data_IF_195098441497
#
_entry.id   IF_195098441497
#
_cell.length_a   1.000
_cell.length_b   1.000
_cell.length_c   1.000
_cell.angle_alpha   90.00
_cell.angle_beta   90.00
_cell.angle_gamma   90.00
#
_symmetry.space_group_name_H-M   'P 1'
#
loop_
_entity.id
_entity.type
_entity.pdbx_description
1 polymer ?
#
# COMPACT_ATOMS: atom_id res chain seq x y z
N UNK A 1 -19.15 -51.34 -17.77
CA UNK A 1 -18.37 -49.85 -17.78
C UNK A 1 -18.28 -49.13 -17.24
N UNK A 2 -16.83 -48.89 -16.59
CA UNK A 2 -16.72 -48.09 -15.56
C UNK A 2 -17.00 -46.83 -15.82
N UNK A 3 -17.77 -46.06 -15.27
CA UNK A 3 -17.85 -44.27 -14.88
C UNK A 3 -16.84 -43.64 -14.00
N UNK A 4 -15.51 -43.64 -14.52
CA UNK A 4 -14.68 -42.30 -13.52
C UNK A 4 -15.40 -40.89 -13.52
N UNK A 5 -15.98 -40.57 -12.44
CA UNK A 5 -16.36 -39.03 -11.95
C UNK A 5 -15.09 -38.67 -11.81
N UNK A 6 -14.46 -37.90 -12.36
CA UNK A 6 -13.74 -36.85 -12.24
C UNK A 6 -14.72 -35.49 -11.17
N UNK A 7 -14.57 -35.50 -10.23
CA UNK A 7 -15.25 -34.12 -9.20
C UNK A 7 -13.91 -33.89 -9.03
N UNK A 8 -13.50 -32.59 -10.42
CA UNK A 8 -12.80 -31.55 -10.22
C UNK A 8 -12.91 -30.66 -8.73
N UNK A 9 -12.22 -30.70 -7.77
CA UNK A 9 -12.17 -30.27 -6.63
C UNK A 9 -11.15 -28.65 -6.27
N UNK A 10 -11.97 -28.06 -7.16
CA UNK A 10 -11.39 -26.55 -7.24
C UNK A 10 -10.94 -25.89 -5.67
N UNK A 11 -9.53 -25.98 -5.53
CA UNK A 11 -9.72 -24.95 -4.31
C UNK A 11 -10.49 -23.97 -4.27
N UNK A 12 -10.80 -23.37 -2.81
CA UNK A 12 -11.40 -22.26 -2.09
C UNK A 12 -10.09 -21.04 -2.95
N UNK A 13 -10.51 -20.23 -3.98
CA UNK A 13 -9.96 -19.13 -3.80
C UNK A 13 -9.82 -18.46 -2.65
N UNK A 14 -7.85 -18.57 -2.05
CA UNK A 14 -7.96 -18.00 -1.08
C UNK A 14 -8.62 -16.51 -1.27
N UNK A 15 -9.39 -15.93 -1.11
CA UNK A 15 -9.57 -14.49 -0.85
C UNK A 15 -9.21 -13.74 0.11
N UNK A 16 -8.22 -13.33 -0.90
CA UNK A 16 -7.03 -12.21 -0.56
C UNK A 16 -7.80 -11.56 0.24
N UNK A 17 -7.67 -11.50 1.87
CA UNK A 17 -7.93 -10.32 2.58
C UNK A 17 -6.91 -9.65 2.39
N UNK A 18 -6.62 -8.46 1.25
CA UNK A 18 -6.56 -7.22 0.90
C UNK A 18 -7.52 -6.73 0.70
N UNK A 19 -7.94 -6.52 2.30
CA UNK A 19 -8.82 -5.45 2.57
C UNK A 19 -7.64 -4.23 2.36
N UNK A 20 -8.20 -3.23 0.84
CA UNK A 20 -7.64 -2.01 0.90
C UNK A 20 -7.67 -1.13 2.05
N UNK A 21 -6.99 -1.15 2.92
CA UNK A 21 -7.05 -0.62 4.51
C UNK A 21 -7.08 1.21 3.63
N UNK A 22 -8.55 1.93 4.18
CA UNK A 22 -9.10 3.08 3.95
C UNK A 22 -8.73 4.11 4.72
N UNK A 23 -8.23 5.02 4.67
CA UNK A 23 -7.49 5.75 5.49
C UNK A 23 -8.87 6.15 6.23
N UNK A 24 -8.60 6.04 7.65
CA UNK A 24 -9.07 5.91 8.84
C UNK A 24 -8.47 7.00 9.78
N UNK A 25 -9.80 7.59 10.75
CA UNK A 25 -9.29 8.41 12.05
C UNK A 25 -8.75 7.62 13.06
N UNK A 26 -7.86 6.93 13.74
CA UNK A 26 -8.05 6.42 14.83
C UNK A 26 -8.62 7.02 16.19
N UNK A 27 -9.21 6.34 16.25
CA UNK A 27 -10.14 6.32 18.02
C UNK A 27 -9.34 7.02 18.93
N UNK A 28 -9.52 7.49 19.53
CA UNK A 28 -8.69 8.28 20.64
C UNK A 28 -7.60 9.40 20.64
N UNK A 29 -6.81 9.10 19.67
CA UNK A 29 -5.69 9.92 19.07
C UNK A 29 -6.25 11.32 17.98
N UNK A 30 -7.26 10.53 17.33
CA UNK A 30 -7.47 11.53 16.05
C UNK A 30 -6.51 11.36 14.42
N UNK A 31 -5.70 10.68 14.88
CA UNK A 31 -4.91 10.49 14.15
C UNK A 31 -5.24 9.91 12.32
N UNK A 32 -5.27 10.66 10.93
CA UNK A 32 -5.67 9.79 10.17
C UNK A 32 -4.10 8.91 9.14
N UNK A 33 -4.77 7.38 9.49
CA UNK A 33 -3.84 6.29 9.24
C UNK A 33 -4.23 5.58 7.79
N UNK A 34 -4.00 5.33 6.89
CA UNK A 34 -1.94 5.66 6.42
C UNK A 34 -1.95 6.65 6.19
N UNK A 35 -2.70 7.90 6.07
CA UNK A 35 -2.85 9.35 5.24
C UNK A 35 -2.23 10.75 6.25
N UNK A 36 -2.05 9.96 7.36
CA UNK A 36 -1.54 11.11 8.29
C UNK A 36 -0.37 11.61 7.96
N UNK A 37 0.16 11.13 7.35
CA UNK A 37 1.78 10.89 7.22
C UNK A 37 2.51 12.43 6.72
N UNK A 38 3.08 13.25 7.16
CA UNK A 38 3.24 14.41 6.76
C UNK A 38 5.42 14.07 6.59
N UNK A 39 5.65 14.09 5.38
CA UNK A 39 7.34 14.41 5.28
C UNK A 39 8.00 15.46 5.64
N UNK A 40 7.31 16.80 6.01
CA UNK A 40 7.53 17.76 6.62
C UNK A 40 8.14 17.36 8.20
N UNK A 41 7.57 16.56 8.58
CA UNK A 41 7.68 16.84 10.24
C UNK A 41 8.36 15.04 10.12
N UNK A 42 9.57 14.32 9.26
CA UNK A 42 10.35 13.19 9.14
C UNK A 42 10.93 13.25 10.00
N UNK A 43 11.58 12.20 10.98
CA UNK A 43 12.59 12.60 11.90
C UNK A 43 12.63 10.93 12.00
N UNK A 44 13.89 10.93 12.75
CA UNK A 44 14.38 9.28 13.75
C UNK A 44 14.57 9.60 15.29
N UNK A 45 13.59 9.08 15.47
CA UNK A 45 13.68 8.37 17.02
C UNK A 45 14.38 7.47 17.40
N UNK A 46 15.05 7.09 18.51
CA UNK A 46 16.35 6.14 18.98
C UNK A 46 15.30 5.85 19.99
N UNK A 47 15.18 4.72 20.49
CA UNK A 47 14.89 4.23 21.73
C UNK A 47 14.96 2.61 21.82
N UNK A 48 14.27 1.85 23.37
CA UNK A 48 13.42 0.86 23.19
C UNK A 48 12.13 0.45 22.79
N UNK A 49 11.19 -0.22 21.91
CA UNK A 49 10.66 -0.75 21.62
C UNK A 49 10.03 -1.31 23.29
N UNK A 50 8.56 -1.27 23.35
CA UNK A 50 8.08 -1.94 24.29
C UNK A 50 6.37 -2.36 23.91
N UNK A 51 5.31 -3.55 24.29
CA UNK A 51 4.17 -3.66 24.04
C UNK A 51 3.88 -3.61 22.88
N UNK A 52 4.19 -4.51 21.99
CA UNK A 52 3.89 -4.72 21.01
C UNK A 52 2.21 -5.15 20.60
N UNK A 53 1.49 -4.39 19.93
CA UNK A 53 0.24 -4.63 20.16
C UNK A 53 -0.35 -4.98 18.31
N UNK A 54 -0.76 -6.37 18.22
CA UNK A 54 -1.07 -6.71 16.84
C UNK A 54 -2.91 -6.36 16.52
N UNK A 55 -3.37 -5.26 16.49
CA UNK A 55 -4.75 -5.52 16.45
C UNK A 55 -5.36 -6.29 15.01
N UNK A 56 -6.97 -6.74 15.22
CA UNK A 56 -7.31 -7.41 13.83
C UNK A 56 -7.37 -6.30 12.82
N UNK A 57 -7.86 -5.20 13.41
CA UNK A 57 -7.84 -3.63 12.21
C UNK A 57 -6.88 -2.90 13.17
N UNK A 58 -6.72 -1.72 12.10
CA UNK A 58 -5.77 -0.77 12.05
C UNK A 58 -4.40 -1.32 11.97
N UNK A 59 -3.67 -0.26 12.93
CA UNK A 59 -2.23 -0.44 12.56
C UNK A 59 -1.88 -1.01 13.81
N UNK A 60 -0.22 -2.14 13.72
CA UNK A 60 0.31 -2.82 14.26
C UNK A 60 0.97 -1.00 15.37
N UNK A 61 0.98 -1.04 16.10
CA UNK A 61 1.43 -0.42 17.19
C UNK A 61 2.50 -0.40 18.26
N UNK A 62 3.43 0.10 18.76
CA UNK A 62 4.50 -0.40 20.10
C UNK A 62 4.81 1.41 20.71
N UNK A 63 4.92 0.75 21.84
CA UNK A 63 5.70 2.08 22.58
C UNK A 63 7.16 2.28 22.52
N UNK A 64 7.83 3.01 22.09
CA UNK A 64 9.39 3.74 22.06
C UNK A 64 9.69 4.41 22.69
N UNK A 65 9.83 4.44 24.05
CA UNK A 65 10.72 4.93 25.25
C UNK A 65 11.95 4.96 24.67
N UNK A 66 12.16 6.67 25.01
CA UNK A 66 13.35 7.56 24.78
C UNK A 66 13.76 7.66 25.79
N UNK A 67 15.32 8.48 25.99
CA UNK A 67 15.06 9.11 27.55
C UNK A 67 14.70 10.32 27.82
N UNK A 68 13.74 11.15 27.08
CA UNK A 68 12.74 12.09 27.50
C UNK A 68 11.28 12.10 27.12
N UNK A 69 11.81 11.05 26.19
CA UNK A 69 10.08 10.86 25.92
C UNK A 69 9.56 10.03 25.13
N UNK A 70 8.42 9.23 25.21
CA UNK A 70 7.46 8.64 24.73
C UNK A 70 6.67 8.67 23.79
N UNK A 71 6.92 8.02 22.80
CA UNK A 71 6.86 7.67 21.60
C UNK A 71 5.42 6.56 21.25
N UNK A 72 4.17 6.72 21.04
CA UNK A 72 3.21 5.49 20.36
C UNK A 72 3.72 5.08 18.29
N UNK A 73 4.07 4.52 18.30
CA UNK A 73 4.63 4.08 16.90
C UNK A 73 3.79 2.95 16.29
N UNK A 74 3.08 3.86 14.75
CA UNK A 74 2.32 3.48 13.86
C UNK A 74 2.88 2.55 13.52
N UNK A 75 2.77 1.60 12.94
CA UNK A 75 3.68 0.55 11.58
C UNK A 75 3.11 0.54 10.65
N UNK A 76 2.42 -0.73 10.49
CA UNK A 76 1.82 -1.37 9.05
C UNK A 76 0.49 -2.59 9.70
N UNK A 77 -0.37 -2.58 8.73
CA UNK A 77 -1.35 -3.85 9.05
C UNK A 77 -1.13 -4.95 9.46
N UNK A 78 -1.23 -5.36 10.27
CA UNK A 78 -1.00 -6.90 10.37
C UNK A 78 -0.59 -7.78 9.88
N UNK A 79 -1.24 -7.84 8.65
CA UNK A 79 -0.91 -8.69 7.43
C UNK A 79 0.56 -8.54 6.85
N UNK A 80 0.85 -7.17 6.85
CA UNK A 80 2.15 -6.68 6.51
C UNK A 80 3.13 -6.87 6.87
N UNK A 81 3.21 -6.75 8.64
CA UNK A 81 4.12 -7.07 9.84
C UNK A 81 4.05 -8.18 9.53
N UNK A 82 3.42 -9.45 9.47
CA UNK A 82 3.56 -10.66 9.49
C UNK A 82 4.66 -10.96 8.03
N UNK A 83 4.43 -10.34 7.31
CA UNK A 83 4.73 -10.38 5.45
C UNK A 83 6.65 -10.29 5.66
N UNK A 84 6.81 -9.45 6.85
CA UNK A 84 8.01 -8.95 6.69
C UNK A 84 8.76 -9.54 7.58
N UNK A 85 8.21 -10.40 8.47
CA UNK A 85 8.84 -11.54 9.43
C UNK A 85 9.12 -10.78 10.68
N UNK A 86 8.42 -10.02 11.11
CA UNK A 86 9.28 -8.54 11.49
C UNK A 86 8.99 -9.49 13.75
N UNK A 87 10.02 -9.75 14.44
CA UNK A 87 9.75 -9.73 15.91
C UNK A 87 10.36 -8.11 16.42
N UNK A 88 9.93 -7.86 17.42
CA UNK A 88 10.30 -7.02 17.95
C UNK A 88 10.18 -7.07 19.45
N UNK A 89 10.57 -7.38 20.41
CA UNK A 89 10.85 -8.43 21.66
C UNK A 89 10.97 -6.99 22.18
N UNK A 90 9.94 -7.14 23.39
CA UNK A 90 10.15 -5.47 24.53
C UNK A 90 12.05 -5.65 24.81
N UNK A 91 12.06 -4.11 25.11
CA UNK A 91 13.42 -3.83 25.14
C UNK A 91 14.42 -3.96 23.96
N UNK A 92 14.07 -4.12 23.15
CA UNK A 92 14.73 -3.86 21.61
C UNK A 92 15.13 -2.37 21.64
N UNK A 93 15.83 -2.59 21.35
CA UNK A 93 17.06 -1.20 21.24
C UNK A 93 16.68 -1.03 19.52
N UNK A 94 16.02 0.19 19.26
CA UNK A 94 15.93 0.05 17.24
C UNK A 94 15.85 1.82 17.28
N UNK A 95 15.83 2.10 15.58
CA UNK A 95 15.84 3.67 15.47
C UNK A 95 14.39 3.65 14.28
N UNK A 96 13.33 4.45 14.71
CA UNK A 96 12.80 4.67 13.83
C UNK A 96 12.55 5.89 13.40
N UNK A 97 12.47 6.19 11.85
CA UNK A 97 12.20 7.12 11.10
C UNK A 97 10.94 7.22 10.47
N UNK A 98 10.06 8.11 11.09
CA UNK A 98 8.93 8.61 10.29
C UNK A 98 8.28 9.73 10.68
N UNK A 99 7.23 10.08 10.26
CA UNK A 99 6.45 11.43 10.82
C UNK A 99 6.17 11.53 11.72
N UNK A 100 6.24 12.62 12.70
CA UNK A 100 6.16 12.87 14.02
C UNK A 100 5.00 13.54 13.83
N UNK A 101 3.86 13.12 14.61
CA UNK A 101 2.51 14.10 15.22
C UNK A 101 2.15 13.36 16.49
N UNK A 102 1.40 14.73 16.91
CA UNK A 102 0.92 15.03 18.87
C UNK A 102 -1.00 14.46 17.89
N UNK A 103 -0.97 13.25 19.01
CA UNK A 103 -2.56 13.00 18.81
C UNK A 103 -3.45 14.16 19.36
N UNK A 104 -4.62 13.88 19.27
CA UNK A 104 -5.37 15.00 20.55
C UNK A 104 -6.21 14.17 21.65
N UNK A 105 -4.91 13.04 21.95
CA UNK A 105 -5.01 12.48 23.28
C UNK A 105 -4.26 13.61 24.38
N UNK A 106 -3.36 14.13 23.74
CA UNK A 106 -1.99 14.95 24.03
C UNK A 106 -0.62 13.67 24.40
N UNK A 107 -0.56 12.99 22.99
CA UNK A 107 0.24 11.74 23.47
C UNK A 107 1.45 11.93 21.62
N UNK A 108 2.25 11.50 22.35
CA UNK A 108 3.54 11.80 20.66
C UNK A 108 3.69 10.21 20.06
N UNK A 109 3.30 10.63 18.88
CA UNK A 109 3.12 9.45 17.79
C UNK A 109 4.28 9.59 16.19
N UNK A 110 4.48 8.60 16.18
CA UNK A 110 5.38 8.59 14.65
C UNK A 110 4.70 7.55 14.12
N UNK A 111 4.44 7.89 12.82
CA UNK A 111 3.74 7.27 11.72
C UNK A 111 5.10 6.56 11.10
N UNK A 112 5.50 5.56 11.04
CA UNK A 112 6.62 4.61 10.67
C UNK A 112 6.88 4.83 9.11
N UNK A 113 7.57 5.28 8.64
CA UNK A 113 8.48 5.23 7.56
C UNK A 113 9.44 3.38 7.28
N UNK A 114 10.39 3.70 8.26
CA UNK A 114 11.52 2.88 8.47
C UNK A 114 11.77 2.33 9.94
N UNK A 115 11.56 1.16 10.48
CA UNK A 115 12.34 0.55 11.35
C UNK A 115 13.95 0.03 11.24
N UNK A 116 14.83 0.37 12.20
CA UNK A 116 16.06 -0.85 11.95
C UNK A 116 16.39 -0.86 13.56
N UNK A 117 16.19 -2.28 13.91
CA UNK A 117 16.63 -3.28 14.52
C UNK A 117 18.43 -3.13 14.92
N UNK A 118 18.47 -2.57 16.26
CA UNK A 118 19.71 -2.75 16.57
C UNK A 118 21.43 -2.33 15.81
N UNK A 119 21.98 -2.90 16.30
CA UNK A 119 23.45 -2.96 15.03
C UNK A 119 22.70 -3.89 14.28
N UNK A 120 22.46 -4.61 14.31
CA UNK A 120 22.38 -6.01 13.64
C UNK A 120 22.23 -5.39 11.38
N UNK A 121 22.04 -4.26 11.94
CA UNK A 121 21.73 -4.05 10.26
C UNK A 121 20.00 -3.75 9.53
N UNK A 122 19.43 -5.11 10.25
CA UNK A 122 17.80 -5.35 10.03
C UNK A 122 17.02 -3.80 9.78
N UNK A 123 16.26 -3.71 8.56
CA UNK A 123 15.44 -2.91 8.34
C UNK A 123 14.26 -3.45 7.60
N UNK A 124 13.20 -3.03 8.35
CA UNK A 124 11.95 -2.87 8.08
C UNK A 124 11.61 -1.90 7.51
N UNK A 125 10.95 -1.74 5.88
CA UNK A 125 10.99 -0.75 5.27
C UNK A 125 9.03 -1.04 5.48
N UNK A 126 8.42 0.16 5.68
CA UNK A 126 6.96 0.18 5.73
C UNK A 126 6.45 1.10 5.03
N UNK A 127 7.13 2.55 4.82
CA UNK A 127 6.61 3.67 3.09
C UNK A 127 8.00 4.28 2.30
N UNK A 128 7.13 4.14 0.74
CA UNK A 128 8.73 4.84 -0.05
C UNK A 128 9.37 5.83 0.66
N UNK A 129 10.03 6.86 0.25
CA UNK A 129 10.54 7.76 0.14
C UNK A 129 9.85 8.98 0.61
N UNK A 130 8.80 8.97 -0.27
CA UNK A 130 7.63 9.93 -0.31
C UNK A 130 6.27 9.63 1.06
N UNK A 131 6.79 8.70 1.51
CA UNK A 131 6.15 8.38 2.72
C UNK A 131 4.67 7.59 2.54
N UNK A 132 4.46 7.28 0.90
CA UNK A 132 3.43 6.42 0.88
C UNK A 132 3.55 4.72 0.76
N UNK A 133 2.28 4.50 1.56
CA UNK A 133 2.52 2.91 2.18
C UNK A 133 2.59 1.96 1.40
N UNK A 134 3.96 1.01 1.73
CA UNK A 134 4.08 0.10 0.22
C UNK A 134 3.13 -1.41 0.30
N UNK A 135 2.01 -1.07 1.46
CA UNK A 135 0.94 -2.24 1.40
C UNK A 135 0.29 -1.79 0.78
N UNK A 136 0.03 -0.16 0.19
CA UNK A 136 -0.67 -0.10 -0.86
C UNK A 136 -0.37 -0.59 -2.57
N UNK A 137 0.41 -0.66 -2.49
CA UNK A 137 0.71 -1.24 -3.76
C UNK A 137 1.51 0.13 -4.92
N UNK A 138 2.05 -0.66 -5.98
CA UNK A 138 2.11 0.80 -6.66
C UNK A 138 0.79 1.67 -6.60
N UNK A 139 1.41 3.19 -6.83
CA UNK A 139 0.48 4.14 -7.21
C UNK A 139 -0.54 3.86 -8.41
N UNK A 140 -1.35 3.64 -8.40
CA UNK A 140 -2.22 3.34 -10.07
C UNK A 140 -1.80 4.69 -10.52
N UNK A 141 -0.84 5.05 -11.02
CA UNK A 141 -0.65 6.01 -11.87
C UNK A 141 1.06 5.96 -12.69
N UNK A 142 0.98 5.19 -14.01
CA UNK A 142 2.01 5.41 -14.69
C UNK A 142 2.40 4.50 -15.14
N UNK A 143 1.33 3.24 -15.37
CA UNK A 143 1.77 2.04 -16.49
C UNK A 143 0.41 1.58 -16.61
N UNK A 144 -0.32 2.18 -18.26
CA UNK A 144 -1.04 1.10 -18.73
C UNK A 144 -1.56 -0.24 -18.74
N UNK A 145 -2.48 -0.11 -17.78
CA UNK A 145 -3.51 -1.76 -17.69
C UNK A 145 -2.91 -2.38 -18.47
N UNK A 146 -2.39 -3.47 -18.16
CA UNK A 146 -1.56 -4.94 -19.01
C UNK A 146 -2.47 -5.22 -19.15
N UNK A 147 -4.05 -5.43 -20.27
CA UNK A 147 -5.06 -6.04 -19.90
C UNK A 147 -6.15 -5.26 -20.59
N UNK A 148 -5.97 -3.88 -21.25
CA UNK A 148 -6.97 -3.47 -22.52
C UNK A 148 -6.71 -4.87 -23.79
N UNK A 149 -6.94 -5.94 -23.86
CA UNK A 149 -7.82 -6.50 -24.41
C UNK A 149 -8.60 -6.11 -25.63
N UNK A 150 -8.32 -5.22 -26.49
CA UNK A 150 -9.09 -4.69 -27.82
C UNK A 150 -9.96 -5.75 -28.03
N UNK A 151 -11.08 -5.69 -27.93
CA UNK A 151 -12.07 -6.58 -28.71
C UNK A 151 -12.08 -6.71 -30.03
N UNK A 152 -11.74 -7.75 -30.85
CA UNK A 152 -11.48 -8.51 -32.11
C UNK A 152 -13.18 -8.03 -32.42
N UNK A 153 -12.80 -6.89 -33.38
CA UNK A 153 -13.89 -6.54 -34.41
C UNK A 153 -14.16 -7.73 -35.19
N UNK A 154 -15.33 -8.39 -35.01
CA UNK A 154 -15.85 -10.07 -36.03
C UNK A 154 -17.02 -10.05 -35.83
N UNK A 155 -16.99 -9.63 -37.15
CA UNK A 155 -18.46 -9.92 -38.03
C UNK A 155 -18.84 -8.44 -38.83
N UNK A 156 -19.28 -8.36 -40.53
CA UNK A 156 -18.79 -9.54 -41.28
C UNK A 156 -20.14 -9.18 -42.16
N UNK A 157 -19.76 -8.99 -43.40
CA UNK A 157 -20.40 -9.09 -44.65
C UNK A 157 -21.12 -8.26 -45.40
N UNK A 158 -21.10 -7.70 -46.56
CA UNK A 158 -22.20 -7.37 -47.08
C UNK A 158 -21.58 -6.60 -49.09
N UNK A 159 -21.75 -6.89 -49.58
CA UNK A 159 -21.50 -6.27 -51.20
C UNK A 159 -22.31 -5.21 -51.31
N UNK A 160 -21.46 -4.26 -52.15
CA UNK A 160 -22.49 -3.72 -53.27
C UNK A 160 -22.16 -2.34 -53.91
N UNK A 161 -21.31 -2.94 -55.40
CA UNK A 161 -21.16 -2.81 -56.60
C UNK A 161 -21.48 -1.17 -57.03
N UNK A 162 -20.81 -0.26 -57.40
CA UNK A 162 -21.17 1.36 -58.52
C UNK A 162 -20.04 2.14 -58.40
N UNK A 163 -20.11 2.45 -59.45
CA UNK A 163 -18.93 3.56 -59.54
C UNK A 163 -19.60 5.30 -60.56
N UNK A 164 -19.10 5.97 -60.21
CA UNK A 164 -18.87 7.71 -60.48
C UNK A 164 -18.68 8.54 -59.57
N UNK A 165 -17.88 9.82 -59.70
CA UNK A 165 -17.20 10.87 -60.84
C UNK A 165 -16.63 11.58 -59.83
N UNK A 166 -15.32 12.14 -60.24
CA UNK A 166 -15.25 13.42 -61.43
C UNK A 166 -15.35 14.42 -60.14
N UNK A 167 -14.06 15.04 -60.89
CA UNK A 167 -14.20 16.79 -60.66
C UNK A 167 -13.71 17.61 -59.49
N UNK A 168 -12.40 18.68 -58.90
CA UNK A 168 -11.82 19.09 -60.35
C UNK A 168 -11.22 20.25 -59.19
N UNK A 169 -9.52 20.22 -59.41
CA UNK A 169 -8.58 21.20 -59.68
C UNK A 169 -9.07 23.16 -59.11
N UNK A 170 -7.99 23.04 -58.57
CA UNK A 170 -8.39 24.95 -58.88
C UNK A 170 -7.59 25.01 -56.94
N UNK A 171 -6.44 25.85 -57.02
CA UNK A 171 -5.54 26.41 -57.29
C UNK A 171 -4.82 27.62 -56.70
N UNK A 172 -3.56 28.04 -57.12
CA UNK A 172 -3.28 29.57 -56.46
C UNK A 172 -3.28 30.27 -55.05
N UNK A 173 -2.04 30.14 -54.49
CA UNK A 173 -1.06 30.71 -54.49
C UNK A 173 -1.65 32.58 -54.46
N UNK A 174 -1.46 33.33 -53.18
CA UNK A 174 -0.55 34.05 -53.15
C UNK A 174 0.03 34.43 -51.59
#
# INVERSE_FOLDING_TARGET
MLLFWVTAFLPPALESAQAQESDTVLEGSGIRYPGGFDPNTVGEVRGKAYGLSVPERGPVRFRLETGKETYTVLASPKWFWKDLSADLPDGTEIRVRGSKTLGRDANLYVIAQRIRIGSSGRSMDLRDDDGFPLWKGPKAGGMGAPGSYGSPMRGGGGMGSGPAGMGGMGGRRR
#
